data_IF_729526277299
#
_entry.id   IF_729526277299
#
_cell.length_a   1.000
_cell.length_b   1.000
_cell.length_c   1.000
_cell.angle_alpha   90.00
_cell.angle_beta   90.00
_cell.angle_gamma   90.00
#
_symmetry.space_group_name_H-M   'P 1'
#
loop_
_entity.id
_entity.type
_entity.pdbx_description
1 polymer ?
#
# COMPACT_ATOMS: atom_id res chain seq x y z
N UNK A 1 -1.47 1.20 20.85
CA UNK A 1 -2.59 0.66 20.03
C UNK A 1 -2.09 0.16 18.85
N UNK A 2 -2.36 -0.86 17.79
CA UNK A 2 -1.77 -1.05 17.23
C UNK A 2 -2.04 -0.23 16.06
N UNK A 3 -2.05 0.36 15.40
CA UNK A 3 -2.02 1.33 13.81
C UNK A 3 -3.56 1.71 13.56
N UNK A 4 -3.32 2.22 12.44
CA UNK A 4 -4.33 2.62 11.76
C UNK A 4 -4.33 2.56 10.18
N UNK A 5 -6.02 1.96 9.81
CA UNK A 5 -6.39 2.19 8.59
C UNK A 5 -6.72 2.72 7.52
N UNK A 6 -6.68 3.17 6.55
CA UNK A 6 -6.95 4.47 5.99
C UNK A 6 -6.86 4.06 4.27
N UNK A 7 -7.99 4.24 3.69
CA UNK A 7 -8.62 4.80 2.63
C UNK A 7 -7.79 5.57 1.55
N UNK A 8 -7.23 5.14 0.49
CA UNK A 8 -6.41 5.82 -0.40
C UNK A 8 -7.07 5.65 -2.07
N UNK A 9 -7.36 6.80 -2.61
CA UNK A 9 -8.28 6.89 -3.80
C UNK A 9 -6.88 7.02 -4.73
N UNK A 10 -7.12 5.63 -5.57
CA UNK A 10 -5.48 5.56 -6.86
C UNK A 10 -6.16 6.13 -8.34
N UNK A 11 -5.87 7.31 -8.45
CA UNK A 11 -6.13 7.65 -10.00
C UNK A 11 -5.65 6.32 -10.73
N UNK A 12 -6.42 6.68 -12.33
CA UNK A 12 -5.86 5.79 -13.70
C UNK A 12 -4.62 6.13 -13.58
N UNK A 13 -3.59 5.05 -14.24
CA UNK A 13 -2.44 5.17 -15.09
C UNK A 13 -1.97 4.52 -15.92
N UNK A 14 -0.90 4.47 -16.25
CA UNK A 14 -0.26 3.56 -17.55
C UNK A 14 0.38 2.33 -16.63
N UNK A 15 0.17 1.51 -17.26
CA UNK A 15 1.36 0.36 -16.08
C UNK A 15 1.43 -0.83 -17.59
N UNK A 16 1.87 -1.87 -17.16
CA UNK A 16 2.70 -2.97 -17.84
C UNK A 16 2.43 -4.29 -17.38
N UNK A 17 1.93 -5.07 -18.07
CA UNK A 17 2.22 -6.59 -17.65
C UNK A 17 3.47 -7.02 -17.48
N UNK A 18 3.98 -7.73 -16.16
CA UNK A 18 5.29 -7.93 -15.69
C UNK A 18 6.06 -8.98 -16.72
N UNK A 19 4.86 -10.15 -17.11
CA UNK A 19 5.40 -10.72 -17.96
C UNK A 19 5.93 -11.09 -19.71
N UNK A 20 4.77 -10.34 -19.97
CA UNK A 20 4.52 -9.88 -21.54
C UNK A 20 5.50 -8.85 -21.74
N UNK A 21 5.48 -7.42 -20.92
CA UNK A 21 6.05 -6.52 -21.13
C UNK A 21 4.65 -5.30 -21.86
N UNK A 22 3.55 -6.26 -22.35
CA UNK A 22 2.48 -4.87 -23.00
C UNK A 22 2.01 -4.39 -21.96
N UNK A 23 1.90 -2.76 -22.77
CA UNK A 23 1.43 -1.48 -21.81
C UNK A 23 -0.42 -2.06 -21.81
N UNK A 24 -0.71 -1.51 -20.36
CA UNK A 24 -2.25 -1.59 -19.89
C UNK A 24 -2.59 -0.49 -19.19
N UNK A 25 -3.24 -0.22 -19.09
CA UNK A 25 -3.96 0.77 -18.39
C UNK A 25 -4.18 0.26 -16.53
N UNK A 26 -3.65 0.76 -15.63
CA UNK A 26 -4.52 0.75 -14.23
C UNK A 26 -5.29 1.43 -13.79
N UNK A 27 -6.56 0.84 -13.53
CA UNK A 27 -8.05 1.45 -13.70
C UNK A 27 -7.85 2.13 -12.18
N UNK A 28 -8.47 3.41 -11.92
CA UNK A 28 -8.58 3.86 -10.67
C UNK A 28 -9.32 3.01 -9.89
N UNK A 29 -8.86 3.21 -8.40
CA UNK A 29 -9.81 1.86 -7.51
C UNK A 29 -9.19 2.91 -6.03
N UNK A 30 -10.23 2.33 -4.86
CA UNK A 30 -9.95 2.80 -3.64
C UNK A 30 -9.03 1.62 -3.24
N UNK A 31 -7.66 1.73 -2.42
CA UNK A 31 -6.93 0.69 -2.05
C UNK A 31 -6.70 1.39 -0.22
N UNK A 32 -6.86 0.44 0.69
CA UNK A 32 -6.21 0.48 1.66
C UNK A 32 -5.06 0.24 2.42
N UNK A 33 -4.57 1.01 3.09
CA UNK A 33 -3.22 1.31 3.74
C UNK A 33 -3.33 0.61 5.41
N UNK A 34 -2.74 0.23 5.85
CA UNK A 34 -2.24 0.17 7.14
C UNK A 34 -1.15 0.95 7.55
N UNK A 35 -1.04 1.53 8.83
CA UNK A 35 -0.49 2.76 9.25
C UNK A 35 0.17 1.60 10.87
N UNK A 36 0.69 1.36 10.62
CA UNK A 36 1.04 0.66 12.08
C UNK A 36 1.73 1.54 13.23
N UNK A 37 1.45 1.69 14.54
CA UNK A 37 1.60 2.38 15.51
C UNK A 37 3.32 2.48 16.06
N UNK A 38 4.19 3.43 16.40
CA UNK A 38 5.39 3.60 16.47
C UNK A 38 5.55 2.54 17.87
N UNK A 39 4.90 2.13 18.67
CA UNK A 39 4.53 1.43 19.89
C UNK A 39 4.88 -0.11 19.28
N UNK A 40 3.67 0.05 18.18
CA UNK A 40 3.67 -1.55 17.42
C UNK A 40 5.30 -2.28 16.46
N UNK A 41 5.30 -0.92 16.20
CA UNK A 41 7.08 -0.63 15.42
C UNK A 41 8.01 -1.37 16.22
N UNK A 42 7.99 -0.29 17.45
CA UNK A 42 9.21 -0.93 18.11
C UNK A 42 9.57 -2.26 18.62
N UNK A 43 8.09 -2.92 19.09
CA UNK A 43 7.78 -4.47 19.54
C UNK A 43 8.19 -5.15 18.40
N UNK A 44 8.33 -4.94 17.08
CA UNK A 44 8.28 -5.70 16.17
C UNK A 44 9.75 -5.83 15.66
N UNK A 45 10.36 -4.47 15.58
CA UNK A 45 11.92 -4.43 15.36
C UNK A 45 12.67 -4.59 16.22
N UNK A 46 12.77 -5.26 17.57
CA UNK A 46 13.38 -5.17 18.58
C UNK A 46 14.15 -4.08 19.45
N UNK A 47 13.39 -2.77 18.80
CA UNK A 47 13.87 -1.64 19.38
C UNK A 47 13.68 -1.63 20.45
N UNK A 48 14.65 -2.08 21.59
CA UNK A 48 13.96 -1.46 23.20
C UNK A 48 14.61 -0.34 23.46
#
# INVERSE_FOLDING_TARGET
GLGKFELRDKKARPGRDPKSKRDYEIAARRVVTFHPSKVWRDELNNNI
#
